data_IF_780799196507
#
_entry.id   IF_780799196507
#
_cell.length_a   1.000
_cell.length_b   1.000
_cell.length_c   1.000
_cell.angle_alpha   90.00
_cell.angle_beta   90.00
_cell.angle_gamma   90.00
#
_symmetry.space_group_name_H-M   'P 1'
#
loop_
_entity.id
_entity.type
_entity.pdbx_description
1 polymer ?
#
# COMPACT_ATOMS: atom_id res chain seq x y z
N UNK A 1 -4.94 7.68 -31.77
CA UNK A 1 -3.50 7.86 -31.27
C UNK A 1 -2.59 7.11 -31.74
N UNK A 2 -1.88 7.36 -32.62
CA UNK A 2 -0.50 6.57 -32.87
C UNK A 2 0.58 6.94 -31.90
N UNK A 3 0.62 6.24 -30.75
CA UNK A 3 1.63 7.02 -29.59
C UNK A 3 3.29 6.83 -30.43
N UNK A 4 4.29 7.85 -30.65
CA UNK A 4 5.43 7.94 -31.25
C UNK A 4 6.42 6.94 -30.33
N UNK A 5 7.12 5.89 -31.65
CA UNK A 5 8.05 4.83 -31.14
C UNK A 5 9.02 5.73 -30.75
N UNK A 6 9.10 5.72 -29.74
CA UNK A 6 10.41 6.03 -28.80
C UNK A 6 11.50 5.36 -29.27
N UNK A 7 12.44 5.05 -30.44
CA UNK A 7 13.17 4.55 -31.23
C UNK A 7 14.36 5.31 -30.36
N UNK A 8 15.04 5.49 -29.64
CA UNK A 8 15.88 6.32 -28.89
C UNK A 8 15.96 6.74 -27.64
N UNK A 9 14.95 6.50 -26.78
CA UNK A 9 15.36 6.87 -25.50
C UNK A 9 16.37 5.87 -24.87
N UNK A 10 17.38 6.65 -24.26
CA UNK A 10 18.23 6.22 -23.29
C UNK A 10 17.57 5.82 -21.69
N UNK A 11 18.53 4.34 -21.55
CA UNK A 11 17.97 4.19 -20.23
C UNK A 11 17.59 5.17 -18.66
N UNK A 12 18.92 6.32 -19.24
CA UNK A 12 19.13 7.14 -18.43
C UNK A 12 17.80 8.34 -18.88
N UNK A 13 17.03 8.26 -19.99
CA UNK A 13 16.51 9.36 -20.59
C UNK A 13 14.74 8.70 -20.08
N UNK A 14 14.98 7.90 -19.88
CA UNK A 14 13.38 6.50 -19.43
C UNK A 14 13.22 7.07 -17.74
N UNK A 15 14.43 6.87 -17.33
CA UNK A 15 14.42 7.10 -15.78
C UNK A 15 13.87 8.73 -15.69
N UNK A 16 14.40 9.55 -16.23
CA UNK A 16 14.09 10.85 -16.03
C UNK A 16 12.35 10.89 -16.72
N UNK A 17 11.88 11.04 -17.37
CA UNK A 17 10.87 10.63 -17.79
C UNK A 17 10.04 9.47 -16.82
N UNK A 18 10.36 8.96 -16.05
CA UNK A 18 9.50 8.00 -15.23
C UNK A 18 9.59 9.06 -14.24
N UNK A 19 10.55 9.67 -13.44
CA UNK A 19 10.50 10.31 -12.80
C UNK A 19 9.85 11.71 -12.37
N UNK A 20 9.86 11.73 -13.74
CA UNK A 20 9.00 13.63 -14.07
C UNK A 20 7.48 12.73 -14.24
N UNK A 21 6.88 12.11 -14.64
CA UNK A 21 5.51 11.12 -14.59
C UNK A 21 5.28 11.01 -13.56
N UNK A 22 6.29 10.49 -12.85
CA UNK A 22 5.36 10.13 -11.20
C UNK A 22 5.46 11.35 -10.26
N UNK A 23 6.11 12.08 -10.64
CA UNK A 23 5.76 13.62 -9.83
C UNK A 23 4.44 14.30 -10.28
N UNK A 24 4.01 14.01 -11.67
CA UNK A 24 3.00 14.38 -12.47
C UNK A 24 1.48 14.24 -12.00
N UNK A 25 1.79 12.29 -11.89
CA UNK A 25 1.15 11.71 -11.10
C UNK A 25 0.83 11.47 -10.08
N UNK A 26 1.97 12.44 -8.70
CA UNK A 26 1.94 12.09 -7.71
C UNK A 26 1.94 11.04 -7.20
N UNK A 27 2.59 9.99 -7.70
CA UNK A 27 3.28 8.32 -7.36
C UNK A 27 4.92 8.01 -6.81
N UNK A 28 4.17 8.33 -5.15
CA UNK A 28 5.85 8.37 -4.86
C UNK A 28 6.40 7.44 -4.41
N UNK A 29 5.27 5.88 -3.87
CA UNK A 29 6.59 4.75 -4.17
C UNK A 29 7.06 4.32 -5.84
N UNK A 30 6.11 4.58 -6.17
CA UNK A 30 6.78 3.98 -7.58
C UNK A 30 8.39 4.51 -7.88
N UNK A 31 8.05 6.32 -7.82
CA UNK A 31 9.07 7.25 -7.96
C UNK A 31 10.22 6.60 -7.27
N UNK A 32 10.60 6.18 -5.93
CA UNK A 32 11.51 5.99 -5.12
C UNK A 32 11.78 4.86 -4.84
N UNK A 33 10.84 3.42 -5.98
CA UNK A 33 10.82 1.99 -5.53
C UNK A 33 11.47 1.59 -7.03
N UNK A 34 10.82 2.67 -8.15
CA UNK A 34 10.78 1.49 -9.65
C UNK A 34 12.32 1.00 -10.35
N UNK A 35 12.89 1.68 -9.89
CA UNK A 35 14.51 1.27 -9.89
C UNK A 35 14.68 -0.36 -9.47
N UNK A 36 15.14 -0.49 -8.23
CA UNK A 36 14.78 -1.59 -7.41
C UNK A 36 13.54 -2.62 -7.92
N UNK A 37 12.74 -2.61 -8.31
CA UNK A 37 11.66 -3.37 -8.87
C UNK A 37 11.92 -3.70 -10.26
N UNK A 38 12.57 -2.72 -11.13
CA UNK A 38 12.69 -3.42 -12.61
C UNK A 38 14.24 -3.70 -12.60
N UNK A 39 15.24 -3.47 -11.57
CA UNK A 39 16.08 -4.55 -11.50
C UNK A 39 15.88 -6.25 -11.04
N UNK A 40 14.92 -6.16 -10.18
CA UNK A 40 14.44 -7.33 -10.10
C UNK A 40 13.75 -8.06 -11.19
N UNK A 41 13.10 -7.43 -11.68
CA UNK A 41 12.11 -8.03 -12.84
C UNK A 41 12.77 -8.83 -13.94
N UNK A 42 13.85 -8.19 -14.20
CA UNK A 42 15.28 -8.75 -14.88
C UNK A 42 15.81 -10.03 -14.71
N UNK A 43 16.07 -9.91 -13.46
CA UNK A 43 16.55 -10.89 -12.61
C UNK A 43 15.49 -11.97 -12.33
N UNK A 44 14.19 -11.90 -12.05
CA UNK A 44 13.43 -12.68 -11.88
C UNK A 44 12.52 -13.58 -13.36
N UNK A 45 13.26 -12.69 -14.69
CA UNK A 45 12.61 -12.98 -15.71
C UNK A 45 10.63 -12.86 -15.57
N UNK A 46 10.88 -11.85 -15.36
CA UNK A 46 9.17 -11.34 -14.84
C UNK A 46 8.76 -10.28 -16.46
N UNK A 47 7.32 -11.26 -16.60
CA UNK A 47 6.89 -10.59 -17.96
C UNK A 47 6.42 -9.21 -17.58
N UNK A 48 6.33 -8.30 -19.01
CA UNK A 48 6.36 -6.72 -19.11
C UNK A 48 4.75 -6.65 -17.90
N UNK A 49 4.05 -7.45 -18.23
CA UNK A 49 2.30 -7.00 -17.30
C UNK A 49 2.59 -7.68 -15.92
N UNK A 50 3.65 -8.47 -15.39
CA UNK A 50 3.66 -8.80 -13.77
C UNK A 50 4.82 -7.25 -13.47
N UNK A 51 5.38 -7.25 -14.11
CA UNK A 51 6.33 -5.93 -13.77
C UNK A 51 5.43 -4.75 -13.29
N UNK A 52 4.73 -4.06 -14.58
CA UNK A 52 3.84 -3.22 -14.31
C UNK A 52 2.97 -3.64 -13.19
N UNK A 53 2.16 -4.37 -13.13
CA UNK A 53 1.30 -5.00 -11.86
C UNK A 53 1.73 -4.78 -10.39
N UNK A 54 3.03 -5.36 -10.35
CA UNK A 54 4.16 -5.34 -9.20
C UNK A 54 3.92 -3.66 -8.41
N UNK A 55 4.62 -2.93 -9.62
CA UNK A 55 4.74 -1.24 -9.44
C UNK A 55 3.79 -0.80 -9.12
N UNK A 56 2.49 -1.25 -9.71
CA UNK A 56 1.23 -0.27 -9.55
C UNK A 56 0.69 -0.94 -7.81
N UNK A 57 0.85 -1.86 -7.39
CA UNK A 57 0.41 -2.77 -6.25
C UNK A 57 0.96 -1.95 -5.26
N UNK A 58 2.49 -1.76 -5.39
CA UNK A 58 3.28 -1.24 -4.30
C UNK A 58 2.85 0.27 -4.04
N UNK A 59 2.70 1.36 -4.64
CA UNK A 59 1.92 2.31 -4.62
C UNK A 59 0.49 2.29 -3.89
N UNK A 60 -0.38 1.39 -4.58
CA UNK A 60 -1.76 0.80 -3.93
C UNK A 60 -1.68 0.28 -2.55
N UNK A 61 -0.77 -0.11 -2.08
CA UNK A 61 -0.51 -0.85 -1.05
C UNK A 61 0.23 0.24 0.04
N UNK A 62 1.09 1.11 -0.11
CA UNK A 62 1.75 2.18 0.41
C UNK A 62 0.53 3.11 0.93
N UNK A 63 0.16 3.33 -0.06
CA UNK A 63 -1.52 4.52 -0.05
C UNK A 63 -2.50 4.11 0.93
N UNK A 64 -2.69 2.78 1.06
CA UNK A 64 -3.40 2.11 1.70
C UNK A 64 -2.79 2.21 3.40
N UNK A 65 -1.79 1.59 3.64
CA UNK A 65 -0.69 1.73 4.53
C UNK A 65 -1.03 3.61 5.47
N UNK A 66 -0.67 4.32 4.12
CA UNK A 66 -0.68 6.21 4.75
C UNK A 66 -2.39 6.17 4.76
N UNK A 67 -2.80 5.83 4.24
CA UNK A 67 -4.55 6.23 4.98
C UNK A 67 -4.85 5.60 6.12
N UNK A 68 -4.64 4.74 6.46
CA UNK A 68 -4.94 4.04 7.72
C UNK A 68 -3.96 4.29 8.90
N UNK A 69 -2.69 5.07 8.86
CA UNK A 69 -2.26 5.43 9.45
C UNK A 69 -2.82 6.85 9.98
N UNK A 70 -3.12 7.65 9.01
CA UNK A 70 -2.91 8.97 8.92
C UNK A 70 -5.02 9.01 9.76
N UNK A 71 -6.18 7.58 9.36
CA UNK A 71 -6.92 7.40 9.83
C UNK A 71 -6.76 7.58 11.46
N UNK A 72 -5.88 6.57 11.77
CA UNK A 72 -5.78 5.97 13.45
C UNK A 72 -4.92 7.46 13.83
N UNK A 73 -4.29 8.17 13.40
CA UNK A 73 -3.96 9.66 14.11
C UNK A 73 -5.06 10.31 14.43
N UNK A 74 -5.76 10.92 13.41
CA UNK A 74 -7.01 11.43 13.36
C UNK A 74 -8.29 11.14 14.24
N UNK A 75 -8.30 9.70 14.20
CA UNK A 75 -9.31 9.07 15.46
C UNK A 75 -8.86 9.53 16.84
N UNK A 76 -7.77 10.10 17.27
CA UNK A 76 -7.31 10.54 18.28
C UNK A 76 -7.29 9.59 19.31
N UNK A 77 -7.15 8.06 19.00
CA UNK A 77 -7.21 7.20 20.00
C UNK A 77 -6.50 7.46 21.27
N UNK A 78 -6.69 7.29 22.48
CA UNK A 78 -6.18 7.13 23.61
C UNK A 78 -5.12 6.38 23.52
N UNK A 79 -3.83 6.69 23.75
CA UNK A 79 -2.71 5.93 24.09
C UNK A 79 -2.99 4.64 24.81
N UNK A 80 -3.15 3.49 24.63
CA UNK A 80 -2.84 2.68 24.39
C UNK A 80 -4.46 1.92 25.62
N UNK A 81 -5.66 2.14 25.24
CA UNK A 81 -6.30 1.27 25.51
C UNK A 81 -7.03 0.51 24.56
N UNK A 82 -5.57 -0.83 24.55
CA UNK A 82 -6.09 -2.27 23.87
C UNK A 82 -7.12 -2.82 24.72
N UNK A 83 -8.33 -3.20 23.77
CA UNK A 83 -9.56 -4.14 24.54
C UNK A 83 -9.35 -4.82 26.03
N UNK A 84 -7.60 -5.07 25.80
CA UNK A 84 -7.38 -6.30 27.17
C UNK A 84 -7.20 -4.81 28.60
N UNK A 85 -7.30 -3.44 27.98
CA UNK A 85 -7.38 -2.50 29.07
C UNK A 85 -8.75 -1.67 29.21
N UNK A 86 -9.29 -2.27 28.59
CA UNK A 86 -11.21 -2.16 28.76
C UNK A 86 -11.32 -2.35 30.12
N UNK A 87 -12.41 -1.25 30.94
CA UNK A 87 -12.66 -1.54 32.16
C UNK A 87 -14.06 -1.47 32.43
N UNK A 88 -14.40 -3.19 32.37
CA UNK A 88 -15.67 -3.42 32.40
C UNK A 88 -16.18 -2.74 33.29
N UNK A 89 -15.72 -2.34 34.63
CA UNK A 89 -16.43 -2.51 35.70
C UNK A 89 -17.10 -0.92 35.86
N UNK A 90 -17.01 0.25 34.66
CA UNK A 90 -17.09 1.73 34.47
C UNK A 90 -18.08 1.72 34.01
N UNK A 91 -18.59 0.73 33.53
CA UNK A 91 -20.08 0.18 33.08
C UNK A 91 -20.89 -1.05 32.74
N UNK A 92 -21.49 -1.36 33.64
CA UNK A 92 -22.56 -2.36 34.25
C UNK A 92 -23.38 -3.10 32.70
N UNK A 93 -23.72 -1.76 31.84
CA UNK A 93 -24.25 -2.33 30.89
C UNK A 93 -23.59 -2.72 29.61
N UNK A 94 -22.41 -3.27 29.84
CA UNK A 94 -21.42 -3.65 28.67
C UNK A 94 -21.46 -5.01 28.91
N UNK A 95 -21.59 -6.23 28.40
CA UNK A 95 -21.37 -7.52 28.60
C UNK A 95 -19.78 -7.88 28.22
N UNK A 96 -19.25 -8.52 28.48
CA UNK A 96 -17.82 -8.66 28.54
C UNK A 96 -17.61 -9.24 27.54
N UNK A 97 -18.50 -10.22 27.74
CA UNK A 97 -18.72 -11.62 26.73
C UNK A 97 -19.04 -11.14 25.19
N UNK A 98 -19.69 -10.19 25.37
CA UNK A 98 -20.39 -9.89 23.64
C UNK A 98 -18.89 -9.08 23.22
N UNK A 99 -18.15 -8.05 23.82
CA UNK A 99 -16.58 -7.63 23.21
C UNK A 99 -15.61 -8.63 23.20
N UNK A 100 -15.87 -9.80 23.69
CA UNK A 100 -14.23 -10.11 23.53
C UNK A 100 -14.90 -11.37 22.46
N UNK A 101 -16.42 -11.68 22.16
CA UNK A 101 -16.64 -12.54 20.79
C UNK A 101 -16.91 -11.50 19.88
N UNK A 102 -16.83 -10.54 19.79
CA UNK A 102 -17.23 -9.81 18.54
C UNK A 102 -15.90 -10.03 17.50
N UNK A 103 -16.10 -10.50 16.35
CA UNK A 103 -14.97 -10.70 15.21
C UNK A 103 -14.61 -9.71 15.25
N UNK A 104 -12.88 -9.42 15.54
CA UNK A 104 -12.06 -8.33 15.47
C UNK A 104 -12.48 -7.87 13.52
N UNK A 105 -12.93 -6.61 13.45
CA UNK A 105 -13.83 -6.65 11.90
C UNK A 105 -12.18 -6.38 11.08
N UNK A 106 -12.73 -7.10 10.58
CA UNK A 106 -11.99 -7.77 9.16
C UNK A 106 -11.11 -6.78 8.78
N UNK A 107 -9.98 -6.48 8.83
CA UNK A 107 -9.01 -5.42 8.48
C UNK A 107 -8.74 -5.92 7.52
N UNK A 108 -9.12 -5.79 6.18
CA UNK A 108 -8.85 -6.42 5.42
C UNK A 108 -7.15 -6.82 4.83
N UNK A 109 -6.31 -7.89 5.39
CA UNK A 109 -5.61 -8.53 4.57
C UNK A 109 -5.53 -9.63 3.33
N UNK A 110 -5.84 -9.09 2.38
CA UNK A 110 -5.57 -9.99 1.15
C UNK A 110 -4.52 -9.86 0.70
N UNK A 111 -3.70 -10.44 1.41
CA UNK A 111 -2.22 -11.01 0.70
C UNK A 111 -2.52 -12.41 0.12
N UNK A 112 -3.04 -12.18 -0.93
CA UNK A 112 -1.98 -13.66 -1.84
C UNK A 112 -2.35 -14.58 -1.93
N UNK A 113 -3.34 -15.66 -2.89
CA UNK A 113 -2.72 -16.76 -3.36
C UNK A 113 -3.09 -16.94 -4.89
N UNK A 114 -2.46 -16.88 -5.92
CA UNK A 114 -2.43 -17.82 -7.07
C UNK A 114 -3.38 -17.36 -7.98
N UNK A 115 -2.45 -17.18 -8.61
CA UNK A 115 -2.24 -17.89 -10.27
C UNK A 115 -1.23 -16.68 -11.22
#
# INVERSE_FOLDING_TARGET
MTLPRQRGLTEQAADAAIDTACRLLRLPSIRNEFNDIADRAVKDQMTYRGFLAELLMTECDDRARRRSERRIKAAGFPREKSLRAFDFDANPNIDAATVHTSPAASGSRRARRSA
#
